data_IF_038609176443
#
_entry.id   IF_038609176443
#
_cell.length_a   1.000
_cell.length_b   1.000
_cell.length_c   1.000
_cell.angle_alpha   90.00
_cell.angle_beta   90.00
_cell.angle_gamma   90.00
#
_symmetry.space_group_name_H-M   'P 1'
#
loop_
_entity.id
_entity.type
_entity.pdbx_description
1 polymer ?
#
# COMPACT_ATOMS: atom_id res chain seq x y z
N UNK A 1 -12.53 -21.72 46.06
CA UNK A 1 -12.57 -22.47 44.41
C UNK A 1 -11.52 -21.39 44.05
N UNK A 2 -10.95 -22.58 43.83
CA UNK A 2 -9.31 -21.91 42.80
C UNK A 2 -9.72 -21.52 41.69
N UNK A 3 -8.98 -20.54 41.38
CA UNK A 3 -8.89 -19.48 40.21
C UNK A 3 -9.30 -20.44 38.63
N UNK A 4 -10.30 -19.82 37.64
CA UNK A 4 -10.24 -20.34 36.41
C UNK A 4 -8.59 -19.65 35.79
N UNK A 5 -8.37 -20.84 34.71
CA UNK A 5 -7.09 -20.38 34.02
C UNK A 5 -7.34 -19.01 32.95
N UNK A 6 -6.79 -17.95 33.06
CA UNK A 6 -6.64 -17.19 32.21
C UNK A 6 -6.02 -17.65 30.67
N UNK A 7 -7.46 -17.66 29.96
CA UNK A 7 -6.85 -18.21 28.82
C UNK A 7 -5.50 -16.72 28.55
N UNK A 8 -4.82 -17.23 27.47
CA UNK A 8 -4.03 -16.47 27.04
C UNK A 8 -4.63 -15.63 26.26
N UNK A 9 -4.14 -14.18 25.97
CA UNK A 9 -4.28 -13.07 25.11
C UNK A 9 -4.63 -14.00 23.66
N UNK A 10 -5.24 -13.68 22.70
CA UNK A 10 -5.61 -13.93 21.19
C UNK A 10 -4.40 -13.76 20.29
N UNK A 11 -3.21 -12.96 20.95
CA UNK A 11 -2.06 -12.95 20.06
C UNK A 11 -0.94 -13.04 21.44
N UNK A 12 -0.88 -14.41 21.40
CA UNK A 12 0.34 -14.89 22.32
C UNK A 12 1.22 -15.05 20.64
N UNK A 13 2.18 -14.07 21.53
CA UNK A 13 3.67 -13.61 20.50
C UNK A 13 4.53 -15.16 20.80
N UNK A 14 4.45 -16.17 20.25
CA UNK A 14 5.43 -16.46 19.82
C UNK A 14 5.67 -17.60 18.42
N UNK A 15 4.98 -17.14 17.36
CA UNK A 15 5.32 -17.20 15.87
C UNK A 15 6.50 -16.63 15.49
N UNK A 16 7.68 -17.55 14.65
CA UNK A 16 8.70 -17.22 14.21
C UNK A 16 8.17 -16.04 12.75
N UNK A 17 8.77 -14.82 13.14
CA UNK A 17 8.67 -13.77 12.45
C UNK A 17 8.96 -14.52 10.38
N UNK A 18 9.77 -15.21 10.59
CA UNK A 18 10.02 -16.14 9.18
C UNK A 18 8.76 -16.96 8.90
N UNK A 19 8.23 -17.77 9.46
CA UNK A 19 6.86 -18.18 9.55
C UNK A 19 5.51 -17.79 9.27
N UNK A 20 5.66 -17.16 9.51
CA UNK A 20 4.06 -16.33 9.88
C UNK A 20 3.57 -15.46 8.47
N UNK A 21 2.64 -15.83 7.79
CA UNK A 21 2.77 -15.62 6.60
C UNK A 21 1.90 -14.01 6.35
N UNK A 22 2.14 -13.01 5.56
CA UNK A 22 1.39 -11.71 5.29
C UNK A 22 0.43 -12.17 4.35
N UNK A 23 -1.03 -11.00 4.62
CA UNK A 23 -2.24 -10.84 4.29
C UNK A 23 -2.13 -11.51 2.74
N UNK A 24 -3.05 -12.31 2.30
CA UNK A 24 -3.12 -12.72 1.06
C UNK A 24 -3.55 -11.53 0.08
N UNK A 25 -3.88 -10.16 0.80
CA UNK A 25 -4.33 -9.30 -0.18
C UNK A 25 -3.79 -8.08 0.97
N UNK A 26 -4.07 -7.10 -0.29
CA UNK A 26 -4.17 -5.48 0.61
C UNK A 26 -4.47 -4.82 -0.57
N UNK A 27 -4.85 -3.35 -0.20
CA UNK A 27 -4.62 -2.17 -0.88
C UNK A 27 -4.03 -1.22 -0.12
N UNK A 28 -3.09 -0.70 -0.99
CA UNK A 28 -2.18 0.56 -0.37
C UNK A 28 -1.86 1.90 -1.11
N UNK A 29 -2.03 3.17 -0.33
CA UNK A 29 -1.73 4.32 -1.19
C UNK A 29 -0.45 4.47 -0.44
N UNK A 30 0.61 5.25 -1.69
CA UNK A 30 1.59 5.26 -1.01
C UNK A 30 2.05 6.51 -1.49
N UNK A 31 2.43 7.40 -1.15
CA UNK A 31 3.15 8.91 -1.92
C UNK A 31 4.89 8.73 -1.95
N UNK A 32 5.26 8.82 -2.77
CA UNK A 32 6.80 8.84 -3.06
C UNK A 32 7.35 9.82 -3.20
N UNK A 33 8.46 10.39 -2.77
CA UNK A 33 9.11 12.05 -2.62
C UNK A 33 10.38 11.81 -2.14
N UNK A 34 10.95 11.76 -3.97
CA UNK A 34 12.41 11.97 -3.67
C UNK A 34 12.92 13.25 -2.93
N UNK A 35 14.56 12.96 -2.81
CA UNK A 35 15.09 14.15 -1.80
C UNK A 35 16.45 14.69 -2.17
N UNK A 36 16.70 16.26 -2.70
CA UNK A 36 17.94 16.21 -2.81
C UNK A 36 17.94 16.43 -4.32
N UNK A 37 16.56 16.53 -5.06
CA UNK A 37 16.76 16.50 -6.56
C UNK A 37 17.46 17.89 -6.73
N UNK A 38 17.73 18.02 -8.18
CA UNK A 38 18.09 19.34 -8.31
C UNK A 38 17.07 20.78 -8.72
N UNK A 39 15.89 20.21 -8.63
CA UNK A 39 15.20 21.70 -8.86
C UNK A 39 14.01 20.79 -7.70
N UNK A 40 13.19 21.31 -7.48
CA UNK A 40 11.63 21.49 -6.41
C UNK A 40 10.49 20.36 -7.04
N UNK A 41 10.74 20.54 -8.35
CA UNK A 41 9.47 19.40 -9.60
C UNK A 41 10.51 18.24 -9.44
N UNK A 42 9.17 17.16 -8.97
CA UNK A 42 9.63 15.65 -9.15
C UNK A 42 8.13 15.21 -10.11
N UNK A 43 8.24 15.53 -10.80
CA UNK A 43 6.99 15.12 -12.09
C UNK A 43 7.50 14.27 -12.92
N UNK A 44 8.99 13.88 -13.22
CA UNK A 44 9.38 12.78 -14.48
C UNK A 44 9.47 11.97 -13.30
N UNK A 45 10.32 11.66 -12.35
CA UNK A 45 10.04 10.79 -11.16
C UNK A 45 8.79 9.86 -10.88
N UNK A 46 7.63 11.15 -10.84
CA UNK A 46 6.21 10.17 -10.62
C UNK A 46 5.81 9.60 -11.89
N UNK A 47 6.34 10.34 -13.07
CA UNK A 47 5.87 9.88 -14.44
C UNK A 47 6.59 8.50 -14.80
N UNK A 48 7.79 8.13 -14.23
CA UNK A 48 8.80 6.94 -14.19
C UNK A 48 7.79 5.59 -13.44
N UNK A 49 8.06 6.10 -12.21
CA UNK A 49 6.74 5.57 -11.11
C UNK A 49 5.30 4.95 -12.06
N UNK A 50 4.46 6.05 -12.77
CA UNK A 50 3.47 5.73 -13.75
C UNK A 50 3.71 4.35 -14.30
N UNK A 51 5.13 4.74 -15.01
CA UNK A 51 5.65 3.92 -16.27
C UNK A 51 5.51 2.38 -15.91
N UNK A 52 6.02 2.28 -14.45
CA UNK A 52 6.56 0.75 -14.22
C UNK A 52 5.36 0.29 -13.79
N UNK A 53 4.29 0.99 -12.98
CA UNK A 53 3.11 0.55 -11.83
C UNK A 53 1.93 0.23 -13.62
N UNK A 54 2.42 0.71 -14.98
CA UNK A 54 1.51 0.15 -16.50
C UNK A 54 2.08 -1.06 -16.68
N UNK A 55 3.32 -1.67 -15.94
CA UNK A 55 3.61 -2.90 -16.58
C UNK A 55 3.50 -4.27 -15.42
N UNK A 56 3.26 -3.58 -14.21
CA UNK A 56 3.19 -4.28 -12.93
C UNK A 56 2.32 -5.46 -13.22
N UNK A 57 1.20 -5.58 -14.03
CA UNK A 57 0.00 -6.22 -13.75
C UNK A 57 -0.96 -6.17 -12.57
N UNK A 58 -0.78 -4.77 -11.88
CA UNK A 58 -1.27 -4.82 -10.55
C UNK A 58 -2.24 -3.79 -11.64
N UNK A 59 -3.78 -3.68 -10.18
CA UNK A 59 -4.43 -2.81 -10.55
C UNK A 59 -4.00 -1.28 -9.89
N UNK A 60 -4.08 -0.36 -10.37
CA UNK A 60 -3.67 1.19 -10.14
C UNK A 60 -4.19 2.49 -10.35
N UNK A 61 -4.48 3.29 -9.29
CA UNK A 61 -5.45 4.64 -9.91
C UNK A 61 -4.24 5.67 -9.07
N UNK A 62 -3.62 6.91 -10.07
CA UNK A 62 -3.14 7.58 -9.23
C UNK A 62 -4.05 8.88 -9.10
N UNK A 63 -3.61 10.19 -8.58
CA UNK A 63 -4.28 10.94 -7.63
C UNK A 63 -2.78 12.13 -7.27
N UNK A 64 -3.87 13.19 -7.16
CA UNK A 64 -2.79 14.53 -6.59
C UNK A 64 -1.92 14.12 -6.12
N UNK A 65 -2.00 13.32 -4.38
CA UNK A 65 -0.94 13.18 -3.45
C UNK A 65 -0.31 11.86 -3.26
N UNK A 66 -0.50 10.78 -4.60
CA UNK A 66 -0.22 9.53 -4.37
C UNK A 66 -0.68 8.71 -5.07
N UNK A 67 -0.50 7.54 -5.06
CA UNK A 67 -0.80 6.37 -5.56
C UNK A 67 -1.21 5.60 -5.30
N UNK A 68 -2.78 4.64 -5.34
CA UNK A 68 -3.77 3.66 -4.81
C UNK A 68 -2.95 2.11 -5.76
N UNK A 69 -2.66 1.12 -5.11
CA UNK A 69 -2.41 0.16 -5.95
C UNK A 69 -3.11 -1.01 -4.83
N UNK A 70 -3.69 -2.32 -5.86
CA UNK A 70 -3.80 -3.50 -5.01
C UNK A 70 -3.73 -4.58 -5.71
N UNK A 71 -3.30 -5.90 -4.65
CA UNK A 71 -3.10 -7.32 -5.56
C UNK A 71 -2.81 -7.94 -4.29
N UNK A 72 -1.99 -8.76 -4.30
CA UNK A 72 -0.86 -9.80 -3.07
C UNK A 72 -0.02 -8.61 -2.45
N UNK A 73 -0.33 -8.95 -1.06
CA UNK A 73 0.63 -8.27 -0.17
C UNK A 73 2.28 -8.13 -0.38
N UNK A 74 2.52 -9.32 -1.16
CA UNK A 74 3.99 -9.35 -1.24
C UNK A 74 4.31 -8.50 -3.31
N UNK A 75 3.02 -8.98 -3.69
CA UNK A 75 3.27 -8.32 -4.71
C UNK A 75 2.98 -6.46 -5.05
N UNK A 76 2.60 -6.04 -4.11
CA UNK A 76 2.20 -4.50 -3.91
C UNK A 76 3.47 -3.93 -3.05
N UNK A 77 3.92 -4.78 -2.24
CA UNK A 77 5.13 -3.83 -1.45
C UNK A 77 6.23 -4.16 -2.24
N UNK A 78 6.61 -5.12 -3.00
CA UNK A 78 7.65 -5.37 -4.23
C UNK A 78 7.41 -4.27 -5.26
N UNK A 79 6.13 -3.89 -6.16
CA UNK A 79 6.05 -2.75 -6.68
C UNK A 79 6.68 -1.62 -5.90
N UNK A 80 6.34 -1.25 -4.79
CA UNK A 80 6.67 -0.09 -4.24
C UNK A 80 8.23 -0.01 -4.37
N UNK A 81 8.87 -1.08 -3.91
CA UNK A 81 10.10 -1.43 -3.87
C UNK A 81 10.76 -1.24 -5.31
N UNK A 82 10.17 -1.53 -6.10
CA UNK A 82 10.66 -1.62 -7.42
C UNK A 82 10.61 -0.13 -8.04
N UNK A 83 9.83 0.57 -7.65
CA UNK A 83 9.53 2.23 -7.89
C UNK A 83 10.55 3.09 -7.42
N UNK A 84 11.30 2.53 -5.90
CA UNK A 84 12.49 3.12 -5.15
C UNK A 84 13.87 2.94 -5.84
N UNK A 85 13.88 1.44 -6.41
CA UNK A 85 15.15 0.74 -7.13
C UNK A 85 15.11 1.81 -8.48
N UNK A 86 13.73 1.36 -9.10
CA UNK A 86 13.99 2.82 -10.35
C UNK A 86 14.58 3.80 -10.25
N UNK A 87 14.03 4.69 -9.43
CA UNK A 87 14.50 6.12 -8.84
C UNK A 87 15.95 5.99 -8.74
N UNK A 88 16.35 5.39 -7.73
CA UNK A 88 18.01 5.19 -7.55
C UNK A 88 18.60 4.50 -8.57
N UNK A 89 18.02 4.02 -9.86
CA UNK A 89 19.08 3.53 -10.86
C UNK A 89 18.98 4.93 -11.51
N UNK A 90 18.15 6.22 -11.33
CA UNK A 90 17.83 6.96 -12.52
C UNK A 90 18.39 8.44 -11.60
N UNK A 91 19.50 8.07 -10.43
CA UNK A 91 20.41 8.76 -9.61
C UNK A 91 19.78 9.88 -8.50
N UNK A 92 18.56 9.63 -7.98
CA UNK A 92 18.17 9.85 -6.62
C UNK A 92 18.84 8.89 -5.73
N UNK A 93 19.14 9.98 -4.95
CA UNK A 93 20.01 9.68 -3.85
C UNK A 93 19.09 9.46 -2.81
N UNK A 94 18.21 9.83 -2.46
CA UNK A 94 17.23 9.64 -1.57
C UNK A 94 15.90 9.65 -1.56
N UNK A 95 15.00 8.81 -0.99
CA UNK A 95 13.46 8.79 -1.36
C UNK A 95 12.76 8.32 0.24
N UNK A 96 11.81 9.53 -0.09
CA UNK A 96 11.18 9.02 1.85
C UNK A 96 9.08 8.84 0.88
N UNK A 97 9.08 7.78 1.38
CA UNK A 97 7.88 7.07 0.90
C UNK A 97 7.02 7.31 2.54
N UNK A 98 5.60 7.79 2.19
CA UNK A 98 4.42 7.33 2.99
C UNK A 98 3.36 6.62 2.51
N UNK A 99 3.23 5.29 3.35
CA UNK A 99 2.06 4.15 2.93
C UNK A 99 1.00 4.03 4.03
N UNK A 100 -0.17 4.03 3.47
CA UNK A 100 -1.37 3.67 4.60
C UNK A 100 -1.44 2.15 3.51
N UNK A 101 -2.07 1.42 4.31
CA UNK A 101 -2.22 -0.23 3.92
C UNK A 101 -2.96 -0.54 4.56
N UNK A 102 -4.07 -1.15 3.87
CA UNK A 102 -5.51 -2.14 4.41
C UNK A 102 -4.97 -3.56 3.92
N UNK A 103 -5.86 -4.59 4.97
CA UNK A 103 -6.12 -5.61 4.82
C UNK A 103 -7.54 -6.18 5.10
N UNK A 104 -8.20 -7.39 5.16
CA UNK A 104 -8.82 -7.63 5.67
C UNK A 104 -9.43 -9.15 4.96
N UNK A 105 -10.14 -9.90 5.84
CA UNK A 105 -10.74 -10.85 5.94
C UNK A 105 -12.08 -11.75 5.58
N UNK A 106 -13.03 -10.15 6.07
CA UNK A 106 -14.35 -9.98 5.90
C UNK A 106 -15.01 -10.92 4.69
N UNK A 107 -14.02 -9.87 3.59
CA UNK A 107 -14.64 -9.71 2.22
C UNK A 107 -13.34 -9.54 1.19
N UNK A 108 -13.69 -9.68 0.12
CA UNK A 108 -12.90 -8.82 -0.95
C UNK A 108 -12.81 -7.75 -1.81
N UNK A 109 -12.67 -6.69 -1.83
CA UNK A 109 -12.95 -5.23 -1.89
C UNK A 109 -11.75 -4.57 -2.82
N UNK A 110 -12.21 -4.00 -3.66
CA UNK A 110 -11.18 -3.18 -4.43
C UNK A 110 -11.72 -1.98 -4.00
N UNK A 111 -10.23 -0.50 -4.13
CA UNK A 111 -10.08 0.44 -4.30
C UNK A 111 -11.56 1.63 -4.79
N UNK A 112 -11.94 0.80 -5.94
CA UNK A 112 -12.76 1.64 -6.45
C UNK A 112 -14.16 1.38 -5.58
N UNK A 113 -14.67 0.37 -5.23
CA UNK A 113 -15.77 -0.21 -4.34
C UNK A 113 -15.81 0.64 -2.91
N UNK A 114 -14.60 1.39 -2.72
CA UNK A 114 -14.61 1.79 -1.41
C UNK A 114 -15.00 3.38 -1.60
N UNK A 115 -14.59 3.90 -2.81
CA UNK A 115 -15.04 4.86 -3.20
C UNK A 115 -16.77 5.22 -3.38
N UNK A 116 -17.30 4.06 -4.46
CA UNK A 116 -18.50 4.08 -5.04
C UNK A 116 -19.47 3.77 -3.54
N UNK A 117 -18.93 2.95 -2.56
CA UNK A 117 -20.04 2.79 -1.27
C UNK A 117 -20.16 4.24 -0.47
N UNK A 118 -19.02 5.04 -0.73
CA UNK A 118 -19.30 6.37 0.06
C UNK A 118 -20.23 7.20 -1.00
N UNK A 119 -19.98 7.51 -2.51
CA UNK A 119 -20.72 7.96 -3.61
C UNK A 119 -22.29 7.49 -3.48
N UNK A 120 -22.87 6.32 -3.24
CA UNK A 120 -23.92 5.81 -3.39
C UNK A 120 -24.86 6.55 -1.57
N UNK A 121 -23.86 6.89 -0.68
CA UNK A 121 -24.28 7.37 0.14
C UNK A 121 -24.47 9.03 0.06
N UNK A 122 -23.70 9.12 -0.15
CA UNK A 122 -23.90 11.15 -1.06
C UNK A 122 -24.71 10.99 -2.15
N UNK A 123 -25.21 10.09 -2.70
CA UNK A 123 -26.21 9.99 -3.70
C UNK A 123 -27.95 9.82 -3.16
N UNK A 124 -27.89 9.59 -1.84
CA UNK A 124 -29.00 8.87 -1.15
C UNK A 124 -29.48 9.98 -0.49
N UNK A 125 -28.92 11.62 -0.02
CA UNK A 125 -29.31 12.39 0.63
C UNK A 125 -29.23 11.36 2.16
N UNK A 126 -29.18 12.57 3.09
CA UNK A 126 -29.72 12.28 4.49
C UNK A 126 -31.37 12.13 4.53
#
# INVERSE_FOLDING_TARGET
MPSSPSDPPPYSASEDPTTLATPPACIADFCLIPLGTATASVAREVAAVQRLLGKSGLSYQMHSAGTTVEGSWDDVMRAIGQCHALLHQNGVVRIQSDIRVGSRTDKTQRFRDKVEAVEKLLEGGE
#
